data_IF_828667184931
#
_entry.id   IF_828667184931
#
_cell.length_a   1.000
_cell.length_b   1.000
_cell.length_c   1.000
_cell.angle_alpha   90.00
_cell.angle_beta   90.00
_cell.angle_gamma   90.00
#
_symmetry.space_group_name_H-M   'P 1'
#
loop_
_entity.id
_entity.type
_entity.pdbx_description
1 polymer ?
#
# COMPACT_ATOMS: atom_id res chain seq x y z
N UNK A 1 10.63 -8.98 -17.70
CA UNK A 1 9.25 -9.38 -17.54
C UNK A 1 9.24 -10.24 -16.23
N UNK A 2 8.74 -10.17 -15.21
CA UNK A 2 9.02 -11.06 -13.81
C UNK A 2 7.15 -11.96 -14.56
N UNK A 3 7.67 -12.90 -13.61
CA UNK A 3 6.14 -13.99 -13.48
C UNK A 3 5.93 -14.12 -11.82
N UNK A 4 5.07 -13.57 -11.36
CA UNK A 4 4.56 -13.80 -10.09
C UNK A 4 4.38 -15.43 -9.53
N UNK A 5 4.83 -15.90 -8.63
CA UNK A 5 5.00 -17.87 -8.58
C UNK A 5 3.18 -17.85 -7.79
N UNK A 6 2.32 -17.03 -8.17
CA UNK A 6 0.82 -17.60 -8.12
C UNK A 6 0.10 -19.04 -8.75
N UNK A 7 -0.68 -19.67 -8.58
CA UNK A 7 -1.59 -20.33 -9.06
C UNK A 7 -2.53 -19.77 -9.51
N UNK A 8 -3.28 -20.85 -10.99
CA UNK A 8 -4.18 -20.61 -11.67
C UNK A 8 -4.97 -20.09 -10.66
N UNK A 9 -5.54 -20.94 -9.53
CA UNK A 9 -6.41 -20.84 -8.95
C UNK A 9 -6.94 -19.34 -7.99
N UNK A 10 -4.70 -19.02 -7.39
CA UNK A 10 -5.35 -17.58 -7.05
C UNK A 10 -5.68 -16.29 -7.37
N UNK A 11 -4.87 -17.02 -9.00
CA UNK A 11 -5.38 -15.68 -9.63
C UNK A 11 -6.63 -15.22 -10.37
N UNK A 12 -7.51 -16.14 -10.21
CA UNK A 12 -8.49 -16.38 -11.27
C UNK A 12 -9.33 -15.92 -9.46
N UNK A 13 -9.21 -16.11 -8.19
CA UNK A 13 -9.73 -15.69 -6.89
C UNK A 13 -9.38 -14.34 -6.73
N UNK A 14 -8.11 -14.15 -7.26
CA UNK A 14 -8.22 -12.30 -7.05
C UNK A 14 -8.54 -11.64 -8.20
N UNK A 15 -8.69 -12.09 -9.16
CA UNK A 15 -9.68 -11.34 -10.50
C UNK A 15 -11.04 -11.01 -10.05
N UNK A 16 -11.54 -11.93 -9.34
CA UNK A 16 -13.06 -12.06 -8.91
C UNK A 16 -13.05 -11.04 -7.52
N UNK A 17 -11.82 -10.68 -6.54
CA UNK A 17 -11.95 -9.71 -5.24
C UNK A 17 -12.22 -8.22 -6.05
N UNK A 18 -11.33 -8.05 -7.24
CA UNK A 18 -11.05 -6.92 -7.82
C UNK A 18 -11.93 -6.57 -8.59
N UNK A 19 -12.67 -7.70 -9.16
CA UNK A 19 -13.47 -7.46 -10.50
C UNK A 19 -12.92 -6.83 -11.56
N UNK A 20 -12.13 -6.71 -11.99
CA UNK A 20 -11.36 -6.29 -13.27
C UNK A 20 -11.66 -7.39 -14.01
N UNK A 21 -12.11 -7.10 -15.19
CA UNK A 21 -11.98 -7.77 -16.56
C UNK A 21 -11.04 -8.94 -16.98
N UNK A 22 -11.41 -9.90 -17.48
CA UNK A 22 -10.02 -10.66 -18.01
C UNK A 22 -8.72 -9.63 -19.30
N UNK A 23 -9.28 -8.97 -19.83
CA UNK A 23 -8.78 -8.33 -21.06
C UNK A 23 -7.89 -6.82 -20.15
N UNK A 24 -7.84 -6.56 -18.95
CA UNK A 24 -7.25 -5.84 -18.40
C UNK A 24 -5.86 -6.44 -17.09
N UNK A 25 -5.09 -5.68 -16.96
CA UNK A 25 -4.13 -6.13 -15.81
C UNK A 25 -4.72 -5.43 -14.56
N UNK A 26 -4.82 -6.23 -13.40
CA UNK A 26 -5.35 -5.78 -12.20
C UNK A 26 -3.83 -4.66 -11.72
N UNK A 27 -4.69 -3.46 -11.70
CA UNK A 27 -3.37 -2.43 -11.13
C UNK A 27 -3.54 -2.30 -9.57
N UNK A 28 -2.56 -2.10 -8.97
CA UNK A 28 -2.16 -1.94 -7.22
C UNK A 28 -1.15 -1.03 -6.69
N UNK A 29 -0.93 0.20 -6.20
CA UNK A 29 0.17 0.59 -6.16
C UNK A 29 1.46 1.24 -6.93
N UNK A 30 1.13 1.28 -7.93
CA UNK A 30 1.92 1.48 -9.37
C UNK A 30 2.57 -0.26 -9.76
N UNK A 31 1.73 -1.18 -9.63
CA UNK A 31 2.17 -2.40 -10.28
C UNK A 31 0.90 -2.54 -11.34
N UNK A 32 1.37 -3.89 -12.32
CA UNK A 32 0.21 -4.37 -12.75
C UNK A 32 0.26 -5.82 -12.33
N UNK A 33 -0.70 -6.44 -12.43
CA UNK A 33 -0.87 -8.07 -12.45
C UNK A 33 -1.67 -8.31 -13.53
N UNK A 34 -1.19 -9.17 -14.89
CA UNK A 34 -1.99 -9.79 -15.22
C UNK A 34 -2.30 -11.20 -14.82
N UNK A 35 -3.92 -11.05 -14.27
CA UNK A 35 -4.79 -12.78 -13.87
C UNK A 35 -5.02 -13.60 -15.09
N UNK A 36 -4.09 -13.60 -15.91
CA UNK A 36 -4.26 -15.22 -16.70
C UNK A 36 -3.05 -15.64 -16.47
N UNK A 37 -1.86 -15.12 -17.04
CA UNK A 37 -0.67 -15.33 -16.90
C UNK A 37 0.12 -15.23 -15.58
N UNK A 38 0.05 -14.81 -14.88
CA UNK A 38 0.31 -14.19 -13.15
C UNK A 38 2.15 -12.93 -14.03
N UNK A 39 1.61 -12.65 -15.35
CA UNK A 39 3.06 -11.87 -15.46
C UNK A 39 2.48 -10.18 -14.76
N UNK A 40 3.98 -9.81 -14.02
CA UNK A 40 4.02 -8.85 -13.23
C UNK A 40 4.98 -7.39 -13.63
N UNK A 41 4.13 -6.14 -13.96
CA UNK A 41 5.50 -5.12 -14.12
C UNK A 41 5.19 -4.01 -13.36
N UNK A 42 6.77 -3.37 -12.81
CA UNK A 42 6.50 -2.08 -12.06
C UNK A 42 6.43 -1.08 -13.15
N UNK A 43 5.06 -0.51 -13.12
CA UNK A 43 4.37 0.63 -13.83
C UNK A 43 5.45 2.28 -13.28
N UNK A 44 5.97 2.13 -12.53
CA UNK A 44 6.80 3.27 -11.50
C UNK A 44 8.36 2.94 -12.39
N UNK A 45 8.97 2.20 -12.66
CA UNK A 45 10.30 1.91 -12.76
C UNK A 45 10.13 1.15 -14.27
N UNK A 46 10.67 1.79 -15.54
CA UNK A 46 10.92 1.28 -16.75
C UNK A 46 11.89 0.31 -16.74
N UNK A 47 12.20 -0.88 -16.54
CA UNK A 47 12.64 -1.94 -16.93
C UNK A 47 13.67 -2.68 -15.68
N UNK A 48 13.62 -2.55 -14.33
CA UNK A 48 14.06 -3.11 -13.67
C UNK A 48 13.26 -3.70 -12.40
N UNK A 49 12.99 -4.92 -12.34
CA UNK A 49 12.26 -5.26 -10.80
C UNK A 49 13.07 -5.12 -9.78
N UNK A 50 12.62 -4.69 -8.70
CA UNK A 50 13.41 -4.67 -7.29
C UNK A 50 13.66 -5.97 -7.11
N UNK A 51 14.50 -5.99 -6.51
CA UNK A 51 15.43 -7.37 -5.87
C UNK A 51 14.43 -8.62 -6.01
N UNK A 52 14.86 -10.37 -6.18
CA UNK A 52 13.87 -11.51 -5.91
C UNK A 52 13.40 -11.32 -5.01
N UNK A 53 13.79 -11.29 -3.69
CA UNK A 53 12.96 -10.49 -2.17
C UNK A 53 11.99 -10.12 -2.04
N UNK A 54 11.78 -8.56 -3.07
CA UNK A 54 10.04 -8.07 -2.90
C UNK A 54 9.25 -9.00 -4.41
N UNK A 55 9.75 -9.53 -5.08
CA UNK A 55 9.16 -10.28 -5.48
C UNK A 55 8.27 -11.25 -5.07
N UNK A 56 8.87 -12.00 -4.38
CA UNK A 56 8.51 -12.73 -3.41
C UNK A 56 7.64 -12.55 -2.37
N UNK A 57 7.24 -11.32 -2.06
CA UNK A 57 6.89 -10.76 -0.80
C UNK A 57 5.92 -10.22 -1.36
N UNK A 58 6.02 -9.93 -2.37
CA UNK A 58 4.08 -9.71 -3.23
C UNK A 58 3.75 -10.79 -3.49
N UNK A 59 4.04 -11.32 -4.00
CA UNK A 59 3.72 -12.56 -4.50
C UNK A 59 2.89 -13.60 -3.22
N UNK A 60 3.50 -13.48 -2.04
CA UNK A 60 3.10 -14.47 -0.48
C UNK A 60 1.98 -13.28 -0.01
N UNK A 61 1.97 -11.91 -0.33
CA UNK A 61 1.03 -11.01 -0.05
C UNK A 61 -0.39 -11.09 -0.72
N UNK A 62 -0.01 -10.98 -1.97
CA UNK A 62 -1.65 -11.57 -3.07
C UNK A 62 -1.69 -13.39 -3.11
N UNK A 63 -0.72 -14.20 -2.95
CA UNK A 63 -1.59 -15.23 -2.62
C UNK A 63 -2.26 -15.67 -1.13
N UNK A 64 -1.79 -14.87 -0.17
CA UNK A 64 -3.02 -14.62 0.99
C UNK A 64 -4.10 -13.63 0.78
N UNK A 65 -3.93 -12.61 0.27
CA UNK A 65 -4.86 -11.94 -0.51
C UNK A 65 -6.47 -12.76 -1.85
N UNK A 66 -5.74 -13.83 -1.90
CA UNK A 66 -6.43 -14.39 -2.84
C UNK A 66 -7.62 -15.49 -1.83
N UNK A 67 -7.15 -15.78 -0.81
CA UNK A 67 -8.41 -16.14 0.35
C UNK A 67 -9.30 -15.20 1.17
N UNK A 68 -9.24 -14.33 1.01
CA UNK A 68 -9.77 -12.76 1.10
C UNK A 68 -11.55 -13.37 1.15
N UNK A 69 -12.51 -12.95 1.65
CA UNK A 69 -13.90 -12.75 1.69
C UNK A 69 -14.15 -11.09 1.20
N UNK A 70 -14.61 -11.05 0.26
CA UNK A 70 -15.02 -9.17 0.25
C UNK A 70 -15.71 -8.66 1.19
N UNK A 71 -15.29 -8.06 2.03
CA UNK A 71 -16.34 -7.38 2.77
C UNK A 71 -16.23 -6.06 2.69
N UNK A 72 -17.55 -5.13 2.41
CA UNK A 72 -17.43 -3.68 2.63
C UNK A 72 -17.11 -3.07 3.64
N UNK A 73 -16.23 -1.84 3.46
CA UNK A 73 -15.60 -1.16 4.32
C UNK A 73 -16.48 -0.33 5.18
N UNK A 74 -16.45 -0.07 6.53
CA UNK A 74 -17.13 0.37 7.23
C UNK A 74 -17.16 1.79 7.49
N UNK A 75 -15.77 2.84 6.88
CA UNK A 75 -14.72 3.52 7.30
C UNK A 75 -14.48 4.13 8.79
N UNK A 76 -14.64 2.75 9.54
CA UNK A 76 -13.99 3.02 10.88
C UNK A 76 -12.06 3.15 11.05
N UNK A 77 -11.59 3.67 10.90
CA UNK A 77 -10.37 3.85 10.63
C UNK A 77 -9.62 3.17 11.54
N UNK A 78 -8.85 2.27 12.06
CA UNK A 78 -8.19 1.79 13.44
C UNK A 78 -6.67 1.80 12.52
N UNK A 79 -5.84 1.74 14.30
CA UNK A 79 -4.50 1.87 14.20
C UNK A 79 -3.67 0.60 13.81
N UNK A 80 -2.67 0.38 13.36
CA UNK A 80 -2.22 -1.08 13.49
C UNK A 80 -2.41 -1.75 14.39
N UNK A 81 -2.06 -1.68 16.05
CA UNK A 81 -1.97 -2.36 17.10
C UNK A 81 -3.48 -2.24 17.74
N UNK A 82 -4.46 -1.84 17.28
CA UNK A 82 -5.68 -2.11 17.16
C UNK A 82 -6.36 -3.38 16.39
N UNK A 83 -5.68 -3.94 15.68
CA UNK A 83 -5.99 -4.98 14.61
C UNK A 83 -5.50 -6.26 15.53
N UNK A 84 -6.32 -7.46 15.61
CA UNK A 84 -5.82 -8.69 16.22
C UNK A 84 -4.53 -8.93 16.36
N UNK A 85 -3.89 -9.04 17.35
CA UNK A 85 -2.74 -9.39 17.67
C UNK A 85 -1.34 -8.01 17.61
N UNK A 86 -1.72 -7.13 16.78
CA UNK A 86 -1.21 -5.91 16.28
C UNK A 86 0.06 -5.21 17.02
N UNK A 87 -1.35 -5.37 18.43
CA UNK A 87 -0.03 -4.42 19.96
C UNK A 87 0.83 -4.78 19.72
N UNK A 88 1.54 -6.28 19.96
CA UNK A 88 2.98 -6.83 20.26
C UNK A 88 4.06 -6.15 18.91
N UNK A 89 3.32 -6.14 17.60
CA UNK A 89 4.28 -5.76 16.91
C UNK A 89 4.63 -3.96 16.14
N UNK A 90 3.60 -3.30 16.90
CA UNK A 90 3.48 -2.07 17.02
C UNK A 90 4.57 -0.95 16.87
N UNK A 91 5.66 -1.15 17.25
CA UNK A 91 6.69 -0.62 17.33
C UNK A 91 7.32 -0.83 16.11
N UNK A 92 7.47 -2.28 15.72
CA UNK A 92 8.09 -2.65 14.89
C UNK A 92 7.75 -1.86 13.16
N UNK A 93 6.49 -1.79 13.59
CA UNK A 93 5.45 -1.49 12.20
C UNK A 93 5.65 0.05 11.99
N UNK A 94 5.35 0.64 13.07
CA UNK A 94 5.76 2.43 13.19
C UNK A 94 7.07 2.64 12.61
N UNK A 95 7.98 1.88 12.63
CA UNK A 95 9.69 1.73 12.37
C UNK A 95 9.64 2.18 10.81
N UNK A 96 9.00 0.82 10.31
CA UNK A 96 9.10 0.52 9.20
C UNK A 96 8.24 1.10 8.15
N UNK A 97 6.99 1.56 8.31
CA UNK A 97 6.07 1.84 7.47
C UNK A 97 5.37 3.45 7.96
N UNK A 98 5.90 3.77 9.00
CA UNK A 98 5.31 4.81 9.27
C UNK A 98 6.53 6.09 9.32
N UNK A 99 8.16 5.97 10.33
CA UNK A 99 8.37 6.74 10.86
C UNK A 99 9.08 7.35 9.37
N UNK A 100 9.19 7.03 8.12
CA UNK A 100 10.03 7.24 7.42
C UNK A 100 9.01 8.38 6.28
N UNK A 101 7.43 7.90 6.63
CA UNK A 101 6.58 9.34 5.99
C UNK A 101 6.55 11.12 6.49
N UNK A 102 6.98 10.76 8.01
CA UNK A 102 7.48 11.64 8.58
C UNK A 102 9.12 12.31 8.18
N UNK A 103 9.65 11.94 8.05
CA UNK A 103 11.16 11.92 7.46
C UNK A 103 11.36 12.81 6.46
N UNK A 104 10.69 11.89 5.39
CA UNK A 104 10.60 12.53 3.85
C UNK A 104 10.14 13.70 3.36
N UNK A 105 8.56 13.82 4.11
CA UNK A 105 7.43 14.27 4.00
C UNK A 105 7.16 15.96 4.88
N UNK A 106 7.57 15.34 6.08
CA UNK A 106 7.26 16.50 6.94
C UNK A 106 7.81 18.08 7.24
N UNK A 107 8.42 18.10 6.43
CA UNK A 107 9.12 19.49 5.77
C UNK A 107 8.17 20.74 4.81
N UNK A 108 7.78 19.28 3.85
CA UNK A 108 7.06 19.89 2.94
C UNK A 108 5.33 18.88 2.55
N UNK A 109 4.52 18.97 3.51
CA UNK A 109 3.72 17.84 3.17
C UNK A 109 2.56 17.47 2.15
N UNK A 110 2.62 18.66 1.23
CA UNK A 110 1.76 18.20 0.00
C UNK A 110 2.29 17.87 -1.00
N UNK A 111 3.52 17.53 -1.34
CA UNK A 111 4.18 16.13 -1.40
C UNK A 111 3.94 14.68 -1.35
N UNK A 112 3.38 14.42 -0.21
CA UNK A 112 2.84 13.20 0.34
C UNK A 112 1.31 13.13 -0.94
N UNK A 113 0.82 14.29 -0.70
CA UNK A 113 -0.72 14.40 -1.77
C UNK A 113 -0.31 14.07 -3.28
N UNK A 114 0.84 14.33 -3.75
CA UNK A 114 1.75 14.30 -5.19
C UNK A 114 1.60 13.08 -5.10
N UNK A 115 2.49 12.61 -3.83
CA UNK A 115 2.66 10.88 -4.54
C UNK A 115 1.53 9.62 -4.24
N UNK A 116 0.94 9.79 -3.79
CA UNK A 116 -0.21 9.68 -3.52
C UNK A 116 -1.17 9.40 -4.33
N UNK A 117 -1.16 10.76 -5.54
CA UNK A 117 -2.06 11.10 -7.04
C UNK A 117 -1.56 9.69 -7.77
N UNK A 118 -0.39 9.09 -7.75
CA UNK A 118 0.43 8.07 -8.61
C UNK A 118 -0.34 6.35 -8.77
N UNK A 119 -0.82 6.25 -7.23
CA UNK A 119 -1.60 5.38 -7.10
C UNK A 119 -3.52 5.34 -6.70
N UNK A 120 -3.64 6.55 -7.49
CA UNK A 120 -5.28 6.80 -7.36
C UNK A 120 -5.69 7.22 -6.10
N UNK A 121 -4.59 7.68 -5.16
CA UNK A 121 -4.92 8.32 -3.70
C UNK A 121 -5.87 9.44 -3.84
N UNK A 122 -6.60 9.58 -2.62
CA UNK A 122 -7.35 10.54 -2.34
C UNK A 122 -7.03 11.16 -1.12
N UNK A 123 -7.17 12.95 -0.86
CA UNK A 123 -6.82 13.40 0.02
C UNK A 123 -8.10 13.55 1.31
N UNK A 124 -7.65 13.46 2.17
CA UNK A 124 -8.83 13.56 3.63
C UNK A 124 -8.42 15.38 4.01
N UNK A 125 -9.69 15.15 5.48
CA UNK A 125 -9.04 16.25 5.86
C UNK A 125 -8.97 15.91 7.49
N UNK A 126 -7.65 15.33 7.26
CA UNK A 126 -7.22 14.97 8.83
C UNK A 126 -5.55 15.67 9.13
N UNK A 127 -4.93 16.02 10.20
CA UNK A 127 -4.20 16.91 10.14
C UNK A 127 -3.42 17.87 9.47
N UNK A 128 -2.31 17.86 8.99
CA UNK A 128 -1.80 19.12 8.37
C UNK A 128 -2.10 18.50 6.56
N UNK A 129 -1.75 17.14 6.05
CA UNK A 129 -1.78 16.62 5.34
C UNK A 129 -2.37 14.90 5.30
N UNK A 130 -3.63 14.71 4.96
CA UNK A 130 -4.35 13.49 4.67
C UNK A 130 -4.37 12.75 3.60
N UNK A 131 -3.87 11.26 3.52
CA UNK A 131 -3.96 10.68 2.27
C UNK A 131 -4.67 9.28 2.20
N UNK A 132 -5.78 8.59 1.34
CA UNK A 132 -6.46 7.70 1.38
C UNK A 132 -5.56 6.97 0.30
N UNK A 133 -4.59 5.97 0.30
CA UNK A 133 -4.73 4.84 -0.87
C UNK A 133 -5.24 3.56 -1.05
N UNK A 134 -5.89 3.38 -2.20
CA UNK A 134 -6.46 2.07 -2.40
C UNK A 134 -5.38 1.33 -2.52
N UNK A 135 -4.68 0.48 -1.40
CA UNK A 135 -3.66 -0.13 -1.63
C UNK A 135 -3.36 -1.95 -2.35
N UNK A 136 -5.04 -2.36 -1.75
CA UNK A 136 -5.77 -3.21 -2.50
C UNK A 136 -6.79 -3.44 -2.78
N UNK A 137 -7.76 -3.91 -3.64
CA UNK A 137 -9.03 -3.97 -3.45
C UNK A 137 -9.72 -3.97 -2.65
N UNK A 138 -10.66 -3.49 -1.67
CA UNK A 138 -11.16 -3.31 -0.27
C UNK A 138 -10.39 -3.41 0.85
N UNK A 139 -8.94 -2.86 0.95
CA UNK A 139 -7.81 -2.85 1.71
C UNK A 139 -7.34 -1.01 1.52
N UNK A 140 -8.23 -0.16 2.00
CA UNK A 140 -7.11 1.73 1.80
C UNK A 140 -6.84 1.77 2.68
N UNK A 141 -5.53 2.74 2.89
CA UNK A 141 -4.78 2.97 4.11
C UNK A 141 -4.73 4.28 3.82
N UNK A 142 -4.85 4.98 4.88
CA UNK A 142 -4.98 6.21 5.57
C UNK A 142 -3.58 6.67 5.77
N UNK A 143 -3.03 7.32 5.39
CA UNK A 143 -1.93 7.89 6.29
C UNK A 143 -1.97 9.83 6.50
N UNK A 144 -1.87 9.89 7.59
CA UNK A 144 -1.96 11.40 8.08
C UNK A 144 -0.62 12.08 8.64
N UNK A 145 -0.56 13.22 8.26
CA UNK A 145 0.86 13.86 8.09
C UNK A 145 0.98 14.82 9.46
N UNK A 146 1.26 15.32 10.20
CA UNK A 146 1.42 16.65 10.75
C UNK A 146 3.37 17.21 10.83
N UNK A 147 2.71 18.20 10.10
CA UNK A 147 4.33 18.88 9.49
C UNK A 147 5.27 19.24 11.22
N UNK A 148 6.32 19.27 10.45
CA UNK A 148 7.08 19.95 11.62
C UNK A 148 7.31 21.23 12.24
N UNK A 149 6.79 22.06 13.13
CA UNK A 149 6.59 23.47 13.72
C UNK A 149 7.71 23.35 14.63
N UNK A 150 7.18 23.50 15.69
CA UNK A 150 7.37 23.53 17.58
C UNK A 150 7.91 22.17 18.03
N UNK A 151 7.21 20.97 17.20
CA UNK A 151 7.77 20.05 17.45
C UNK A 151 7.90 19.27 16.16
N UNK A 152 8.97 18.16 16.39
CA UNK A 152 8.96 17.37 15.21
C UNK A 152 8.00 16.96 13.92
N UNK A 153 7.89 16.38 12.96
CA UNK A 153 7.31 16.06 12.24
C UNK A 153 6.69 14.37 12.45
N UNK A 154 5.14 14.43 12.66
CA UNK A 154 4.95 13.33 12.95
C UNK A 154 3.90 12.90 11.96
N UNK A 155 3.83 11.21 11.97
CA UNK A 155 2.81 10.35 10.77
C UNK A 155 1.90 9.40 11.81
N UNK A 156 0.85 9.27 10.90
CA UNK A 156 0.22 7.96 11.66
C UNK A 156 -0.13 6.74 10.80
N UNK A 157 0.00 5.64 10.36
CA UNK A 157 -1.25 4.90 9.24
C UNK A 157 -2.24 4.20 9.73
N UNK A 158 -3.55 4.59 9.25
CA UNK A 158 -4.50 3.88 10.00
C UNK A 158 -5.18 2.84 8.76
N UNK A 159 -5.64 1.51 9.27
CA UNK A 159 -6.63 0.89 8.13
C UNK A 159 -8.26 0.62 8.14
N UNK A 160 -9.15 0.75 7.08
CA UNK A 160 -10.22 0.09 7.76
C UNK A 160 -10.39 -0.91 8.62
N UNK A 161 -11.20 -0.96 9.84
CA UNK A 161 -11.42 -2.32 10.63
C UNK A 161 -11.70 -3.46 9.75
N UNK A 162 -11.97 -3.83 8.64
CA UNK A 162 -12.12 -4.59 8.07
C UNK A 162 -11.46 -5.14 7.35
N UNK A 163 -10.24 -4.40 7.60
CA UNK A 163 -9.27 -5.02 6.73
C UNK A 163 -8.63 -6.58 6.99
N UNK A 164 -8.78 -6.88 8.32
CA UNK A 164 -8.91 -7.83 9.31
C UNK A 164 -9.11 -8.86 8.58
N UNK A 165 -10.78 -8.67 7.46
CA UNK A 165 -11.36 -9.73 6.68
C UNK A 165 -10.92 -9.97 5.72
N UNK A 166 -9.78 -9.33 5.09
CA UNK A 166 -9.19 -9.57 3.90
C UNK A 166 -7.37 -10.25 3.90
N UNK A 167 -6.58 -9.83 5.04
CA UNK A 167 -5.47 -10.11 5.59
C UNK A 167 -5.23 -10.12 6.98
N UNK A 168 -4.50 -11.32 7.48
CA UNK A 168 -3.82 -11.46 8.86
C UNK A 168 -2.95 -10.48 8.61
N UNK A 169 -2.83 -9.66 10.09
CA UNK A 169 -1.88 -8.65 10.61
C UNK A 169 -1.15 -9.03 10.31
N UNK A 170 0.04 -9.77 10.46
CA UNK A 170 0.73 -9.98 9.37
C UNK A 170 1.03 -9.31 8.11
N UNK A 171 0.16 -9.67 7.52
CA UNK A 171 0.20 -8.81 5.58
C UNK A 171 -0.02 -8.05 5.97
N UNK A 172 -1.05 -7.49 6.40
CA UNK A 172 -1.32 -6.27 7.26
C UNK A 172 -0.04 -5.51 7.25
N UNK A 173 0.57 -5.64 8.13
CA UNK A 173 1.86 -5.38 8.06
C UNK A 173 2.84 -4.60 6.93
N UNK A 174 3.34 -6.06 6.12
CA UNK A 174 3.24 -6.23 5.00
C UNK A 174 2.96 -5.75 3.86
N UNK A 175 1.99 -5.13 3.77
CA UNK A 175 1.14 -4.38 3.37
C UNK A 175 1.35 -2.64 3.44
N UNK A 176 0.84 -2.11 4.43
CA UNK A 176 1.51 -1.29 4.99
C UNK A 176 3.20 -0.39 4.86
N UNK A 177 3.96 -1.48 4.50
CA UNK A 177 5.19 -1.36 4.30
C UNK A 177 5.14 -1.20 2.95
N UNK A 178 4.94 -1.85 2.17
CA UNK A 178 4.70 -1.85 0.42
C UNK A 178 4.11 -0.51 0.74
N UNK A 179 3.23 -0.12 0.82
CA UNK A 179 2.49 1.39 0.67
C UNK A 179 3.16 2.21 0.55
N UNK A 180 4.40 2.39 1.56
CA UNK A 180 5.18 3.19 2.55
C UNK A 180 6.55 3.62 1.31
N UNK A 181 6.79 2.22 1.23
CA UNK A 181 8.12 2.40 0.01
C UNK A 181 7.50 2.36 -1.60
N UNK A 182 6.28 2.25 -1.61
CA UNK A 182 5.75 2.71 -2.78
C UNK A 182 5.81 4.44 -3.03
N UNK A 183 5.50 5.06 -2.20
CA UNK A 183 5.30 6.62 -1.57
C UNK A 183 6.84 6.83 -1.45
N UNK A 184 7.71 6.65 -1.06
CA UNK A 184 8.44 7.23 -0.84
C UNK A 184 9.98 6.88 -2.63
N UNK A 185 9.10 6.07 -3.37
CA UNK A 185 9.53 5.80 -4.73
C UNK A 185 8.71 6.87 -5.73
N UNK A 186 7.82 7.13 -5.60
CA UNK A 186 7.16 8.10 -6.13
C UNK A 186 7.41 9.15 -5.88
N UNK A 187 7.78 9.70 -4.82
CA UNK A 187 8.23 11.44 -4.74
C UNK A 187 9.57 11.46 -4.87
N UNK A 188 10.49 10.51 -4.80
CA UNK A 188 11.60 10.29 -5.61
C UNK A 188 11.69 10.66 -7.22
N UNK A 189 10.67 10.02 -8.00
CA UNK A 189 10.30 10.00 -9.51
C UNK A 189 10.18 11.47 -9.95
N UNK A 190 8.67 11.84 -9.03
CA UNK A 190 8.41 13.25 -9.46
C UNK A 190 9.55 14.63 -8.78
N UNK A 191 10.22 14.00 -8.00
CA UNK A 191 11.66 15.38 -7.69
C UNK A 191 12.59 15.50 -8.95
N UNK A 192 12.79 13.69 -9.69
CA UNK A 192 13.87 13.91 -10.91
C UNK A 192 12.98 14.74 -12.15
N UNK A 193 11.71 14.70 -12.25
CA UNK A 193 11.02 14.83 -12.92
C UNK A 193 10.98 16.88 -13.45
N UNK A 194 11.40 17.34 -12.04
CA UNK A 194 11.39 18.75 -11.99
C UNK A 194 12.32 19.27 -11.22
N UNK A 195 13.66 18.95 -12.03
CA UNK A 195 14.81 19.02 -11.88
C UNK A 195 15.45 18.94 -13.42
#
# INVERSE_FOLDING_TARGET
>A
MTKLNLQAEQLEKIGRLVKVGKDRPYQFLGYALDLETGQFHDLLEKGTMHGEWDVKNIAALLAHYSLAKATPKTGRLVKYKDLPGGYAFEHAFTQRAVNSIAQVFGNNPPELAEAAKLFGGETLDYGDVSVEIPALEGIPIVYILWAAHEFPASATLLFDETASCFLDTEALAGLGELTTLRLLKAHSILKEKTR
#
